data_IF_907266316136
#
_entry.id   IF_907266316136
#
_cell.length_a   1.000
_cell.length_b   1.000
_cell.length_c   1.000
_cell.angle_alpha   90.00
_cell.angle_beta   90.00
_cell.angle_gamma   90.00
#
_symmetry.space_group_name_H-M   'P 1'
#
loop_
_entity.id
_entity.type
_entity.pdbx_description
1 polymer ?
#
# COMPACT_ATOMS: atom_id res chain seq x y z
N UNK A 1 -64.32 -3.01 -35.39
CA UNK A 1 -63.39 -1.71 -35.68
C UNK A 1 -63.44 -2.04 -33.93
N UNK A 2 -61.84 -1.54 -34.02
CA UNK A 2 -60.95 -1.45 -33.14
C UNK A 2 -60.89 -2.68 -31.73
N UNK A 3 -59.49 -3.73 -32.05
CA UNK A 3 -58.87 -3.99 -30.64
C UNK A 3 -58.00 -3.45 -30.18
N UNK A 4 -57.67 -2.83 -29.09
CA UNK A 4 -57.25 -2.23 -28.58
C UNK A 4 -56.20 -3.16 -27.58
N UNK A 5 -54.57 -3.08 -27.90
CA UNK A 5 -54.23 -4.28 -27.62
C UNK A 5 -53.38 -3.44 -26.08
N UNK A 6 -52.90 -4.46 -25.44
CA UNK A 6 -52.32 -4.58 -23.87
C UNK A 6 -50.78 -4.70 -24.37
N UNK A 7 -50.25 -3.29 -23.75
CA UNK A 7 -48.74 -3.19 -24.28
C UNK A 7 -48.02 -2.45 -23.38
N UNK A 8 -48.81 -2.97 -21.66
CA UNK A 8 -48.01 -2.37 -20.58
C UNK A 8 -47.68 -3.58 -19.49
N UNK A 9 -46.53 -4.55 -20.15
CA UNK A 9 -45.71 -5.11 -19.17
C UNK A 9 -44.03 -5.64 -19.49
N UNK A 10 -43.57 -4.72 -20.73
CA UNK A 10 -42.21 -5.67 -20.50
C UNK A 10 -41.04 -3.97 -20.41
N UNK A 11 -41.65 -3.24 -19.60
CA UNK A 11 -39.92 -2.37 -19.58
C UNK A 11 -40.07 -2.00 -17.68
N UNK A 12 -40.54 -2.95 -16.76
CA UNK A 12 -40.16 -2.84 -15.60
C UNK A 12 -39.03 -3.72 -15.37
N UNK A 13 -38.63 -5.26 -15.95
CA UNK A 13 -38.39 -6.14 -15.28
C UNK A 13 -36.59 -6.28 -15.40
N UNK A 14 -35.98 -4.77 -16.71
CA UNK A 14 -34.56 -4.62 -16.97
C UNK A 14 -34.13 -3.41 -15.79
N UNK A 15 -34.51 -3.45 -14.68
CA UNK A 15 -34.28 -2.18 -13.89
C UNK A 15 -34.04 -2.82 -12.68
N UNK A 16 -34.47 -4.18 -12.54
CA UNK A 16 -33.87 -5.12 -10.90
C UNK A 16 -32.84 -5.69 -11.63
N UNK A 17 -32.57 -5.96 -12.41
CA UNK A 17 -31.25 -6.69 -12.57
C UNK A 17 -29.74 -5.92 -12.23
N UNK A 18 -29.76 -4.40 -12.74
CA UNK A 18 -28.96 -3.98 -12.45
C UNK A 18 -28.49 -3.61 -10.64
N UNK A 19 -28.93 -3.80 -10.03
CA UNK A 19 -29.86 -3.23 -8.58
C UNK A 19 -28.51 -4.59 -7.53
N UNK A 20 -28.14 -5.90 -8.25
CA UNK A 20 -27.71 -6.95 -8.37
C UNK A 20 -26.85 -6.87 -8.23
N UNK A 21 -26.37 -6.27 -9.11
CA UNK A 21 -24.98 -6.31 -9.58
C UNK A 21 -23.46 -5.31 -8.66
N UNK A 22 -24.20 -4.35 -8.14
CA UNK A 22 -23.94 -3.44 -7.30
C UNK A 22 -23.56 -3.63 -5.85
N UNK A 23 -24.18 -4.71 -5.59
CA UNK A 23 -24.41 -4.95 -4.27
C UNK A 23 -23.14 -6.36 -3.67
N UNK A 24 -22.40 -6.84 -4.75
CA UNK A 24 -21.20 -7.88 -4.15
C UNK A 24 -20.22 -7.29 -4.55
N UNK A 25 -19.87 -6.15 -5.23
CA UNK A 25 -18.66 -5.62 -5.58
C UNK A 25 -18.51 -4.21 -4.49
N UNK A 26 -19.36 -3.94 -3.53
CA UNK A 26 -19.52 -3.01 -2.12
C UNK A 26 -18.58 -4.49 -1.53
N UNK A 27 -19.42 -5.46 -0.74
CA UNK A 27 -18.94 -6.35 0.13
C UNK A 27 -17.64 -6.84 -0.13
N UNK A 28 -17.02 -7.20 -1.36
CA UNK A 28 -15.63 -7.38 -1.47
C UNK A 28 -14.57 -6.35 -1.33
N UNK A 29 -15.10 -5.45 -1.52
CA UNK A 29 -14.34 -4.23 -1.53
C UNK A 29 -14.35 -3.88 0.31
N UNK A 30 -15.40 -3.71 1.02
CA UNK A 30 -15.30 -3.48 2.51
C UNK A 30 -14.13 -4.50 2.62
N UNK A 31 -14.23 -5.70 2.61
CA UNK A 31 -13.26 -7.20 2.92
C UNK A 31 -12.29 -6.91 2.91
N UNK A 32 -11.61 -6.28 1.30
CA UNK A 32 -10.50 -6.61 0.79
C UNK A 32 -9.78 -4.85 1.36
N UNK A 33 -10.46 -4.07 2.01
CA UNK A 33 -9.90 -2.72 2.76
C UNK A 33 -9.53 -3.14 4.05
N UNK A 34 -10.19 -4.01 4.83
CA UNK A 34 -9.74 -4.71 6.29
C UNK A 34 -8.91 -5.51 6.44
N UNK A 35 -8.94 -6.20 5.24
CA UNK A 35 -7.26 -7.56 5.15
C UNK A 35 -6.39 -6.38 5.10
N UNK A 36 -6.42 -5.87 3.72
CA UNK A 36 -4.85 -4.72 3.87
C UNK A 36 -4.87 -3.49 4.97
N UNK A 37 -5.42 -2.95 5.77
CA UNK A 37 -5.31 -2.36 6.80
C UNK A 37 -4.87 -3.48 7.84
N UNK A 38 -5.15 -4.95 8.19
CA UNK A 38 -4.66 -5.36 9.20
C UNK A 38 -3.09 -5.56 8.48
N UNK A 39 -2.87 -6.01 7.42
CA UNK A 39 -1.86 -6.03 6.72
C UNK A 39 -0.72 -5.47 6.93
N UNK A 40 -1.01 -4.49 6.73
CA UNK A 40 -0.50 -3.04 6.87
C UNK A 40 0.39 -2.90 8.69
N UNK A 41 -0.34 -3.05 9.33
CA UNK A 41 -0.41 -2.95 10.76
C UNK A 41 0.48 -3.80 10.83
N UNK A 42 0.70 -5.20 10.58
CA UNK A 42 1.63 -6.48 10.26
C UNK A 42 3.01 -5.66 9.26
N UNK A 43 3.18 -5.40 8.93
CA UNK A 43 4.06 -5.14 8.03
C UNK A 43 5.27 -4.04 8.31
N UNK A 44 4.13 -2.84 9.28
CA UNK A 44 5.06 -2.55 9.92
C UNK A 44 5.63 -2.66 11.03
N UNK A 45 5.35 -3.75 11.51
CA UNK A 45 6.46 -4.96 12.51
C UNK A 45 8.20 -4.87 11.78
N UNK A 46 7.92 -4.90 10.65
CA UNK A 46 9.05 -5.18 9.82
C UNK A 46 10.15 -4.26 9.85
N UNK A 47 9.93 -3.16 10.57
CA UNK A 47 10.44 -1.93 10.50
C UNK A 47 10.64 -1.28 11.88
N UNK A 48 9.66 -1.59 12.84
CA UNK A 48 9.29 -0.85 14.19
C UNK A 48 9.19 -1.64 14.98
N UNK A 49 8.78 -2.78 14.82
CA UNK A 49 8.61 -4.10 16.22
C UNK A 49 9.90 -4.18 16.62
N UNK A 50 9.88 -4.32 17.75
CA UNK A 50 11.11 -5.00 18.92
C UNK A 50 11.94 -6.20 18.52
N UNK A 51 10.95 -6.91 18.49
CA UNK A 51 11.05 -8.42 18.49
C UNK A 51 11.28 -9.51 16.90
N UNK A 52 11.28 -8.55 15.88
CA UNK A 52 11.33 -8.51 14.42
C UNK A 52 12.71 -8.77 14.10
N UNK A 53 12.90 -9.61 13.52
CA UNK A 53 14.94 -9.81 13.08
C UNK A 53 14.88 -9.46 11.81
N UNK A 54 15.38 -8.00 11.52
CA UNK A 54 15.98 -7.08 10.92
C UNK A 54 17.39 -8.30 10.37
N UNK A 55 18.12 -9.03 10.51
CA UNK A 55 18.96 -9.37 10.06
C UNK A 55 18.83 -10.85 9.80
N UNK A 56 19.45 -11.72 9.21
CA UNK A 56 19.28 -12.95 8.74
C UNK A 56 19.97 -13.91 9.88
N UNK A 57 20.77 -13.19 10.57
CA UNK A 57 21.88 -13.91 11.87
C UNK A 57 21.04 -13.64 12.69
N UNK A 58 20.38 -12.36 13.04
CA UNK A 58 18.96 -12.61 13.94
C UNK A 58 18.14 -13.36 14.01
N UNK A 59 17.54 -13.54 12.78
CA UNK A 59 16.39 -14.83 12.45
C UNK A 59 16.91 -15.96 12.90
N UNK A 60 18.20 -16.30 12.35
CA UNK A 60 19.08 -17.79 13.16
C UNK A 60 18.70 -18.25 14.15
N UNK A 61 19.03 -16.86 15.24
CA UNK A 61 19.25 -17.12 16.00
C UNK A 61 18.01 -17.45 16.79
N UNK A 62 16.63 -16.37 16.51
CA UNK A 62 15.46 -17.11 17.09
C UNK A 62 14.99 -18.29 16.68
N UNK A 63 15.22 -19.34 15.72
CA UNK A 63 14.97 -19.90 14.88
C UNK A 63 16.23 -21.24 16.07
N UNK A 64 17.14 -20.90 15.91
CA UNK A 64 18.22 -21.61 16.94
C UNK A 64 17.34 -22.11 18.10
N UNK A 65 16.82 -20.92 19.00
CA UNK A 65 16.48 -20.58 20.18
C UNK A 65 15.36 -20.94 20.12
N UNK A 66 14.65 -21.38 19.24
CA UNK A 66 13.21 -21.53 19.59
C UNK A 66 12.17 -20.09 20.38
N UNK A 67 12.82 -18.98 20.08
CA UNK A 67 12.35 -17.36 21.34
C UNK A 67 11.58 -17.16 20.04
N UNK A 68 9.86 -17.66 20.79
CA UNK A 68 8.71 -17.47 20.56
C UNK A 68 8.29 -16.09 20.10
N UNK A 69 8.16 -14.95 20.98
CA UNK A 69 8.20 -13.80 20.71
C UNK A 69 9.00 -13.28 19.28
N UNK A 70 10.50 -13.48 18.63
CA UNK A 70 10.86 -13.02 17.94
C UNK A 70 10.17 -13.88 16.55
N UNK A 71 9.98 -15.13 16.73
CA UNK A 71 9.19 -15.80 15.87
C UNK A 71 7.82 -15.45 15.14
N UNK A 72 7.29 -15.16 16.15
CA UNK A 72 5.51 -14.72 16.23
C UNK A 72 5.78 -13.47 15.47
N UNK A 73 6.48 -12.34 16.04
CA UNK A 73 6.31 -11.20 14.88
C UNK A 73 6.77 -11.45 13.77
N UNK A 74 8.16 -12.24 13.36
CA UNK A 74 8.24 -12.55 11.78
C UNK A 74 7.12 -13.62 10.96
N UNK A 75 6.43 -14.42 12.04
CA UNK A 75 5.34 -14.91 10.76
C UNK A 75 4.57 -13.91 10.25
N UNK A 76 4.04 -12.96 11.22
CA UNK A 76 3.00 -12.11 11.32
C UNK A 76 3.59 -11.18 10.33
N UNK A 77 4.74 -10.57 9.96
CA UNK A 77 5.24 -9.87 8.68
C UNK A 77 5.32 -10.42 7.55
N UNK A 78 5.28 -11.43 7.63
CA UNK A 78 5.70 -12.99 6.34
C UNK A 78 4.30 -13.02 5.80
N UNK A 79 3.41 -13.46 6.59
CA UNK A 79 1.49 -13.69 6.38
C UNK A 79 1.15 -12.61 5.81
N UNK A 80 1.36 -11.34 6.34
CA UNK A 80 1.22 -10.20 5.77
C UNK A 80 1.29 -9.83 4.51
N UNK A 81 3.01 -10.02 4.17
CA UNK A 81 3.28 -9.45 2.96
C UNK A 81 3.12 -10.68 1.89
N UNK A 82 2.83 -11.58 2.07
CA UNK A 82 2.56 -12.92 1.25
C UNK A 82 0.60 -12.35 1.18
N UNK A 83 -0.02 -11.92 1.94
CA UNK A 83 -1.15 -11.16 1.75
C UNK A 83 -1.74 -10.31 0.91
N UNK A 84 -0.67 -9.26 1.02
CA UNK A 84 -0.39 -7.86 -0.33
C UNK A 84 -0.23 -8.30 -1.36
N UNK A 85 1.16 -9.15 -1.47
CA UNK A 85 1.52 -9.34 -2.57
C UNK A 85 0.41 -10.36 -3.82
N UNK A 86 -0.59 -11.23 -3.11
CA UNK A 86 -1.56 -11.72 -3.68
C UNK A 86 -2.33 -10.95 -3.99
N UNK A 87 -2.53 -10.00 -3.68
CA UNK A 87 -3.70 -8.89 -3.76
C UNK A 87 -3.21 -8.27 -5.04
N UNK A 88 -1.93 -7.78 -5.15
CA UNK A 88 -1.06 -6.96 -5.97
C UNK A 88 -0.56 -8.16 -6.89
N UNK A 89 -1.01 -9.66 -7.43
CA UNK A 89 -0.63 -10.39 -8.18
C UNK A 89 -2.03 -10.79 -8.63
N UNK A 90 -2.12 -10.08 -10.21
CA UNK A 90 -3.40 -10.10 -10.43
C UNK A 90 -4.22 -9.77 -11.30
N UNK A 91 -5.62 -10.17 -11.66
CA UNK A 91 -6.71 -8.79 -11.78
C UNK A 91 -7.21 -7.85 -10.88
N UNK A 92 -7.38 -8.29 -9.99
CA UNK A 92 -7.34 -7.47 -8.54
C UNK A 92 -6.17 -6.19 -8.69
N UNK A 93 -5.06 -6.08 -9.23
CA UNK A 93 -4.11 -5.05 -8.54
C UNK A 93 -4.50 -3.25 -8.53
N UNK A 94 -5.49 -3.61 -9.65
CA UNK A 94 -5.71 -2.15 -9.63
C UNK A 94 -7.04 -1.25 -8.36
N UNK A 95 -7.78 -2.42 -8.38
CA UNK A 95 -8.33 -2.38 -6.81
C UNK A 95 -7.72 -1.92 -5.79
N UNK A 96 -6.72 -3.44 -5.60
CA UNK A 96 -5.96 -3.02 -4.29
C UNK A 96 -5.24 -1.82 -3.90
N UNK A 97 -4.13 -1.42 -5.19
CA UNK A 97 -3.15 -0.30 -4.82
C UNK A 97 -4.41 1.34 -5.17
N UNK A 98 -5.75 0.96 -5.26
CA UNK A 98 -6.58 1.84 -5.29
C UNK A 98 -6.56 2.13 -3.76
N UNK A 99 -7.24 1.46 -3.32
CA UNK A 99 -7.76 1.05 -1.78
C UNK A 99 -6.59 1.23 -0.39
N UNK A 100 -4.99 1.11 -1.07
CA UNK A 100 -4.01 1.02 -0.56
C UNK A 100 -3.79 2.80 -0.28
N UNK A 101 -3.78 3.10 -1.62
CA UNK A 101 -3.89 4.69 -1.39
C UNK A 101 -5.17 5.66 -0.65
N UNK A 102 -6.09 5.47 -0.90
CA UNK A 102 -7.45 5.40 0.18
C UNK A 102 -7.18 5.30 1.56
N UNK A 103 -6.26 4.10 1.71
CA UNK A 103 -5.85 3.55 3.36
C UNK A 103 -5.36 4.80 3.78
N UNK A 104 -4.13 5.16 3.02
CA UNK A 104 -3.26 5.85 3.24
C UNK A 104 -3.38 7.38 3.64
N UNK A 105 -4.28 7.71 2.06
CA UNK A 105 -4.82 9.12 2.62
C UNK A 105 -5.92 9.25 3.71
N UNK A 106 -6.91 8.19 4.02
CA UNK A 106 -7.63 8.25 5.49
C UNK A 106 -6.62 8.10 6.99
N UNK A 107 -5.75 6.89 6.83
CA UNK A 107 -4.93 6.54 8.28
C UNK A 107 -3.83 7.54 8.59
N UNK A 108 -3.20 8.12 7.41
CA UNK A 108 -2.03 9.30 7.91
C UNK A 108 -2.78 10.54 7.99
N UNK A 109 -3.99 10.98 7.93
CA UNK A 109 -4.71 11.97 8.71
C UNK A 109 -5.15 11.42 10.22
N UNK A 110 -5.27 10.42 10.54
CA UNK A 110 -6.24 10.27 11.41
C UNK A 110 -5.65 10.68 13.02
N UNK A 111 -6.58 10.80 14.16
CA UNK A 111 -5.99 11.73 15.28
C UNK A 111 -5.95 10.04 15.89
N UNK A 112 -6.18 9.31 15.73
CA UNK A 112 -5.86 8.13 16.67
C UNK A 112 -4.72 7.30 15.87
N UNK A 113 -3.69 7.60 17.05
CA UNK A 113 -2.30 7.62 17.16
C UNK A 113 -1.80 6.03 16.39
N UNK A 114 -2.68 4.85 16.72
CA UNK A 114 -2.54 3.53 16.32
C UNK A 114 -2.83 3.69 14.93
N UNK A 115 -3.83 3.96 14.35
CA UNK A 115 -4.38 4.30 12.64
C UNK A 115 -3.39 5.22 12.63
N UNK A 116 -2.73 6.52 13.04
CA UNK A 116 -1.70 7.33 12.36
C UNK A 116 -0.51 6.21 12.28
N UNK A 117 0.16 5.76 12.95
CA UNK A 117 1.89 4.75 13.05
C UNK A 117 1.57 3.77 12.25
N UNK A 118 0.29 2.66 12.64
CA UNK A 118 0.74 1.39 12.28
C UNK A 118 0.21 1.23 10.37
N UNK A 119 -1.16 1.64 10.81
CA UNK A 119 -1.53 1.59 9.59
C UNK A 119 -1.30 2.74 8.08
N UNK A 120 -1.06 3.71 8.57
CA UNK A 120 -0.31 4.52 7.35
C UNK A 120 0.57 4.04 6.98
N UNK A 121 1.90 4.18 8.17
CA UNK A 121 3.09 3.93 7.39
C UNK A 121 3.24 2.58 6.67
N UNK A 122 2.57 1.38 7.55
CA UNK A 122 2.14 0.12 7.15
C UNK A 122 1.82 0.19 5.13
N UNK A 123 0.89 1.38 5.30
CA UNK A 123 0.40 1.56 3.52
C UNK A 123 1.66 2.11 3.10
N UNK A 124 1.90 3.13 3.43
CA UNK A 124 3.19 4.18 2.56
C UNK A 124 4.87 2.61 2.43
N UNK A 125 5.01 1.81 3.23
CA UNK A 125 5.80 0.37 3.53
C UNK A 125 5.38 -0.55 2.24
N UNK A 126 3.96 -0.60 1.94
CA UNK A 126 3.61 -2.07 0.70
C UNK A 126 3.87 -1.17 -0.23
N UNK A 127 3.69 0.25 -0.35
CA UNK A 127 3.44 0.80 -1.89
C UNK A 127 5.24 0.35 -2.72
N UNK A 128 6.02 -0.76 -1.91
CA UNK A 128 7.13 -1.51 -2.32
C UNK A 128 6.09 -2.53 -3.60
N UNK A 129 5.62 -3.02 -3.21
CA UNK A 129 4.82 -4.22 -3.69
C UNK A 129 4.16 -3.57 -5.12
N UNK A 130 4.08 -2.81 -5.25
CA UNK A 130 3.36 -2.23 -6.66
C UNK A 130 3.82 -1.32 -7.84
N UNK A 131 5.09 -2.05 -8.00
CA UNK A 131 6.40 -1.87 -8.91
C UNK A 131 6.33 -1.75 -10.52
N UNK A 132 5.06 -1.56 -11.04
CA UNK A 132 5.00 -1.40 -12.62
C UNK A 132 4.87 0.30 -12.99
N UNK A 133 5.59 0.44 -14.05
CA UNK A 133 5.28 1.71 -15.04
C UNK A 133 4.23 1.99 -14.86
N UNK A 134 2.84 1.56 -14.94
CA UNK A 134 1.47 1.72 -14.70
C UNK A 134 1.04 2.46 -13.36
N UNK A 135 1.42 1.91 -12.51
CA UNK A 135 1.46 1.25 -11.08
C UNK A 135 2.03 2.88 -10.53
N UNK A 136 3.16 3.31 -10.76
CA UNK A 136 3.87 4.43 -10.63
C UNK A 136 3.46 5.76 -11.54
N UNK A 137 2.70 5.77 -12.26
CA UNK A 137 1.89 6.62 -12.96
C UNK A 137 0.42 6.94 -12.15
N UNK A 138 -0.27 5.87 -11.81
CA UNK A 138 -1.02 6.11 -11.19
C UNK A 138 -1.12 6.30 -9.70
N UNK A 139 0.49 6.02 -8.78
CA UNK A 139 0.55 6.58 -7.63
C UNK A 139 0.68 8.02 -7.57
N UNK A 140 1.73 8.31 -8.23
CA UNK A 140 1.63 9.83 -8.83
C UNK A 140 1.20 10.48 -9.11
N UNK A 141 -0.34 10.24 -9.73
CA UNK A 141 -1.37 11.04 -9.95
C UNK A 141 -2.45 11.36 -8.70
N UNK A 142 -2.38 10.35 -7.79
CA UNK A 142 -2.59 10.37 -6.67
C UNK A 142 -2.04 11.00 -5.77
N UNK A 143 -0.84 11.32 -5.50
CA UNK A 143 0.14 12.04 -4.68
C UNK A 143 0.30 13.24 -4.89
N UNK A 144 -0.11 13.50 -6.41
CA UNK A 144 -0.24 15.20 -6.84
C UNK A 144 -1.61 15.79 -5.89
N UNK A 145 -2.45 15.03 -5.85
CA UNK A 145 -3.66 15.34 -5.09
C UNK A 145 -4.08 15.28 -3.78
N UNK A 146 -2.97 14.97 -3.26
CA UNK A 146 -2.87 14.54 -1.31
C UNK A 146 -2.76 15.96 -0.99
N UNK A 147 -3.41 15.98 0.57
CA UNK A 147 -2.39 17.14 1.38
C UNK A 147 -0.52 17.09 1.34
N UNK A 148 -0.46 18.13 1.39
CA UNK A 148 0.71 18.28 1.34
C UNK A 148 1.65 17.41 3.27
N UNK A 149 0.70 17.76 4.03
CA UNK A 149 1.08 16.36 5.20
C UNK A 149 1.43 15.64 4.87
N UNK A 150 0.84 14.83 3.55
CA UNK A 150 0.54 13.55 3.49
C UNK A 150 1.96 13.51 2.23
N UNK A 151 1.79 13.91 1.68
CA UNK A 151 3.12 14.08 0.61
C UNK A 151 4.37 14.04 1.38
N UNK A 152 4.66 14.52 2.73
CA UNK A 152 5.60 15.05 3.67
C UNK A 152 5.66 13.56 4.59
N UNK A 153 5.19 13.29 4.85
CA UNK A 153 5.16 11.85 5.56
C UNK A 153 5.58 10.33 4.84
N UNK A 154 5.31 10.49 3.28
CA UNK A 154 5.08 9.28 2.55
C UNK A 154 7.08 9.93 1.92
N UNK A 155 7.31 11.15 1.66
CA UNK A 155 8.48 11.21 1.68
C UNK A 155 9.56 11.24 2.82
N UNK A 156 9.66 11.48 3.77
CA UNK A 156 10.32 11.72 4.62
C UNK A 156 10.72 10.38 5.67
N UNK A 157 9.72 9.72 5.60
CA UNK A 157 9.71 8.47 6.05
C UNK A 157 10.77 7.54 5.36
N UNK A 158 11.95 7.03 5.45
CA UNK A 158 12.61 6.17 5.32
C UNK A 158 12.48 4.75 4.79
N UNK A 159 11.27 4.21 3.99
CA UNK A 159 10.96 3.46 3.55
C UNK A 159 11.84 2.75 2.17
N UNK A 160 11.80 1.47 2.36
CA UNK A 160 12.60 0.90 0.94
C UNK A 160 11.48 0.75 -0.27
N UNK A 161 10.56 1.39 0.03
CA UNK A 161 9.42 1.58 -1.07
C UNK A 161 10.21 2.24 -2.72
N UNK A 162 11.50 3.53 -2.27
CA UNK A 162 11.61 4.04 -3.75
C UNK A 162 12.40 3.16 -4.05
N UNK A 163 13.10 2.25 -3.37
CA UNK A 163 14.08 1.51 -4.84
C UNK A 163 13.65 0.28 -5.54
N UNK A 164 12.00 0.11 -5.78
CA UNK A 164 11.65 -0.76 -6.27
C UNK A 164 10.68 -0.26 -7.40
N UNK A 165 10.94 0.89 -8.40
CA UNK A 165 10.10 2.13 -8.81
C UNK A 165 10.92 2.24 -10.39
N UNK A 166 10.28 1.29 -11.21
CA UNK A 166 10.80 1.22 -12.59
C UNK A 166 10.45 2.25 -13.23
N UNK A 167 9.84 3.48 -13.51
CA UNK A 167 9.86 4.72 -13.84
C UNK A 167 10.70 5.79 -13.11
N UNK A 168 12.02 5.44 -12.70
CA UNK A 168 12.74 6.55 -12.02
C UNK A 168 13.21 7.81 -12.33
N UNK A 169 13.18 8.89 -13.73
CA UNK A 169 13.12 9.28 -14.29
C UNK A 169 11.74 10.07 -13.69
N UNK A 170 10.61 9.85 -13.83
CA UNK A 170 9.08 10.36 -13.25
C UNK A 170 8.99 10.63 -11.92
N UNK A 171 9.47 10.09 -11.07
CA UNK A 171 9.81 10.24 -9.83
C UNK A 171 10.68 11.23 -9.24
N UNK A 172 11.92 11.11 -10.25
CA UNK A 172 13.06 12.16 -9.96
C UNK A 172 12.45 13.46 -10.19
N UNK A 173 11.89 13.54 -11.41
CA UNK A 173 11.47 15.01 -12.00
C UNK A 173 9.81 15.34 -10.81
N UNK A 174 9.00 14.57 -10.19
CA UNK A 174 8.40 14.76 -9.88
C UNK A 174 8.85 15.18 -8.19
N UNK A 175 9.90 14.96 -7.58
CA UNK A 175 10.45 15.29 -6.27
C UNK A 175 11.04 16.33 -6.60
N UNK A 176 11.65 17.15 -7.17
CA UNK A 176 12.21 17.99 -7.84
C UNK A 176 11.34 19.22 -7.62
N UNK A 177 9.51 19.22 -7.76
CA UNK A 177 8.60 19.92 -7.65
C UNK A 177 7.48 19.57 -7.11
N UNK A 178 7.88 18.74 -5.65
CA UNK A 178 7.04 18.33 -5.18
C UNK A 178 6.43 19.10 -3.93
N UNK A 179 5.13 19.70 -3.59
CA UNK A 179 4.89 20.46 -2.47
C UNK A 179 5.50 19.83 -1.60
N UNK A 180 6.33 19.38 -0.35
CA UNK A 180 6.90 18.73 0.30
C UNK A 180 7.65 19.60 1.82
N UNK A 181 7.30 19.57 2.59
CA UNK A 181 8.12 19.89 4.04
C UNK A 181 9.44 19.31 4.64
N UNK A 182 10.33 19.03 3.54
CA UNK A 182 11.72 18.49 3.55
C UNK A 182 12.03 18.92 4.77
N UNK A 183 12.32 17.78 5.62
CA UNK A 183 13.25 17.72 6.88
C UNK A 183 14.30 18.14 7.18
N UNK A 184 15.10 18.15 6.55
CA UNK A 184 16.44 18.76 6.01
C UNK A 184 16.98 19.43 4.67
N UNK A 185 17.63 20.21 5.08
CA UNK A 185 18.57 20.52 3.75
C UNK A 185 19.69 19.59 3.28
N UNK A 186 18.70 19.05 2.08
CA UNK A 186 20.06 17.65 1.63
C UNK A 186 18.37 16.51 1.29
N UNK A 187 17.21 16.59 1.97
CA UNK A 187 16.57 15.61 2.10
C UNK A 187 15.97 15.07 0.70
N UNK A 188 15.50 16.39 0.39
CA UNK A 188 14.77 16.13 -1.59
C UNK A 188 15.70 15.25 -2.01
N UNK A 189 17.50 15.71 -1.89
CA UNK A 189 18.37 15.03 -2.84
C UNK A 189 18.28 13.52 -2.28
N UNK A 190 18.60 13.49 -1.01
CA UNK A 190 18.70 12.08 -0.43
C UNK A 190 17.39 11.23 -0.90
N UNK A 191 16.28 11.43 -1.03
CA UNK A 191 15.22 11.05 -1.61
C UNK A 191 15.26 10.65 -2.78
N UNK A 192 15.82 11.58 -3.80
CA UNK A 192 15.80 11.66 -5.08
C UNK A 192 17.09 10.17 -6.01
N UNK A 193 18.35 10.90 -4.33
CA UNK A 193 19.10 9.32 -4.94
C UNK A 193 18.74 7.84 -4.68
N UNK A 194 17.83 7.65 -3.82
CA UNK A 194 17.42 6.59 -3.39
C UNK A 194 16.48 5.90 -4.48
N UNK A 195 15.76 6.90 -5.34
CA UNK A 195 15.04 5.87 -6.70
C UNK A 195 16.28 5.45 -7.48
N UNK A 196 17.66 5.75 -7.56
CA UNK A 196 18.20 5.55 -8.52
C UNK A 196 18.94 4.55 -7.99
N UNK A 197 18.75 4.04 -6.83
CA UNK A 197 19.73 2.81 -6.20
C UNK A 197 18.34 1.49 -6.45
N UNK A 198 19.31 0.23 -6.74
CA UNK A 198 18.95 -0.62 -6.35
C UNK A 198 18.78 -1.03 -5.23
N UNK A 199 17.46 -2.52 -4.69
CA UNK A 199 17.45 -2.23 -3.23
C UNK A 199 18.67 -3.28 -2.99
N UNK A 200 19.28 -4.08 -3.85
CA UNK A 200 20.66 -4.89 -3.67
C UNK A 200 21.94 -4.00 -3.16
N UNK A 201 22.13 -2.71 -3.02
CA UNK A 201 22.80 -1.46 -2.95
C UNK A 201 22.35 -0.92 -1.42
N UNK A 202 21.66 -1.43 -0.94
CA UNK A 202 21.29 -1.24 0.68
C UNK A 202 22.05 -2.20 1.52
N UNK A 203 22.77 -1.06 2.13
CA UNK A 203 23.42 -1.52 3.55
C UNK A 203 22.43 -2.01 4.49
N UNK A 204 22.70 -3.16 5.20
CA UNK A 204 21.54 -3.73 5.86
C UNK A 204 21.06 -4.61 4.67
N UNK A 205 20.03 -5.38 5.81
CA UNK A 205 19.12 -6.58 5.07
C UNK A 205 17.58 -6.03 4.99
N UNK A 206 17.43 -5.91 3.64
CA UNK A 206 16.10 -5.41 3.59
C UNK A 206 14.80 -6.25 3.74
N UNK A 207 14.29 -5.82 4.79
CA UNK A 207 12.46 -6.88 5.30
C UNK A 207 11.86 -6.74 4.04
N UNK A 208 12.22 -6.31 3.33
CA UNK A 208 10.90 -6.32 1.96
C UNK A 208 11.52 -7.61 0.88
N UNK A 209 13.10 -7.63 0.96
CA UNK A 209 13.06 -8.70 0.55
C UNK A 209 12.97 -10.30 1.13
N UNK A 210 12.84 -10.52 2.39
CA UNK A 210 12.61 -12.18 3.22
C UNK A 210 11.10 -12.59 3.26
#
# INVERSE_FOLDING_TARGET
MSSVRLAYSRKIMAIMCFLIIAGCNASEKSDLRDVLEKSFEDIYLAKHGMEYPYSKDRLNSCVKNNYKPCLNVYHRVIDAKNTIVSQVSGESQGIALGITLDIIESACLSKDENVANFICYGGIMSLYFYNSPEKDKYILSRLKKLPEKIRTLIFNSDFFWYYNRPNRDLWIRYIAVADVNWESDGRMKFVSDMFNKNISEVDGDPWVLR
#
